data_IF_129715514745
#
_entry.id   IF_129715514745
#
_cell.length_a   1.000
_cell.length_b   1.000
_cell.length_c   1.000
_cell.angle_alpha   90.00
_cell.angle_beta   90.00
_cell.angle_gamma   90.00
#
_symmetry.space_group_name_H-M   'P 1'
#
loop_
_entity.id
_entity.type
_entity.pdbx_description
1 polymer ?
#
# COMPACT_ATOMS: atom_id res chain seq x y z
N UNK A 1 25.90 -20.43 8.75
CA UNK A 1 27.50 -19.27 8.51
C UNK A 1 26.84 -19.25 7.05
N UNK A 2 27.55 -17.56 6.38
CA UNK A 2 27.69 -17.12 5.51
C UNK A 2 29.13 -18.16 4.46
N UNK A 3 28.01 -18.89 2.98
CA UNK A 3 28.80 -18.87 2.38
C UNK A 3 29.61 -18.17 1.12
N UNK A 4 30.69 -18.03 0.52
CA UNK A 4 31.49 -17.30 -0.39
C UNK A 4 31.85 -18.40 -1.51
N UNK A 5 31.25 -17.68 -2.64
CA UNK A 5 31.55 -18.50 -3.68
C UNK A 5 33.30 -17.82 -4.14
N UNK A 6 33.60 -17.09 -4.20
CA UNK A 6 34.90 -16.94 -4.59
C UNK A 6 36.19 -17.47 -3.59
N UNK A 7 36.02 -17.70 -2.49
CA UNK A 7 36.95 -18.50 -1.69
C UNK A 7 36.69 -20.15 -1.33
N UNK A 8 35.17 -20.37 -2.04
CA UNK A 8 34.57 -21.75 -1.72
C UNK A 8 34.46 -21.81 0.05
N UNK A 9 34.79 -20.92 1.29
CA UNK A 9 34.44 -21.01 2.48
C UNK A 9 32.89 -20.77 3.12
N UNK A 10 33.13 -21.02 4.21
CA UNK A 10 31.64 -21.36 5.09
C UNK A 10 32.33 -19.75 6.25
N UNK A 11 31.92 -18.82 6.56
CA UNK A 11 32.47 -18.03 7.32
C UNK A 11 31.18 -17.29 8.63
N UNK A 12 31.40 -17.32 9.52
CA UNK A 12 30.78 -16.96 10.69
C UNK A 12 30.41 -16.09 10.45
N UNK A 13 28.92 -15.85 10.16
CA UNK A 13 27.85 -14.63 10.24
C UNK A 13 27.86 -13.53 11.35
N UNK A 14 28.65 -12.43 11.65
CA UNK A 14 28.80 -11.25 11.81
C UNK A 14 27.21 -11.02 12.42
N UNK A 15 26.43 -11.23 13.66
CA UNK A 15 25.22 -11.05 14.18
C UNK A 15 24.89 -9.64 14.77
N UNK A 16 26.00 -9.06 14.59
CA UNK A 16 26.27 -8.01 15.28
C UNK A 16 25.58 -6.65 13.17
N UNK A 17 25.76 -7.10 12.37
CA UNK A 17 25.52 -6.42 10.91
C UNK A 17 24.83 -7.27 10.11
N UNK A 18 23.63 -6.36 10.09
CA UNK A 18 22.52 -6.69 8.72
C UNK A 18 23.13 -7.11 7.28
N UNK A 19 24.16 -6.46 6.90
CA UNK A 19 24.52 -6.68 6.05
C UNK A 19 26.92 -7.13 5.79
N UNK A 20 26.88 -8.29 5.54
CA UNK A 20 28.21 -8.33 5.68
C UNK A 20 29.17 -7.51 4.90
N UNK A 21 30.13 -6.74 5.28
CA UNK A 21 30.91 -6.20 4.89
C UNK A 21 31.74 -6.52 3.63
N UNK A 22 31.54 -5.95 2.31
CA UNK A 22 32.67 -6.35 1.20
C UNK A 22 33.72 -7.39 1.28
N UNK A 23 34.19 -6.61 2.16
CA UNK A 23 35.71 -6.97 2.55
C UNK A 23 35.74 -8.45 2.96
N UNK A 24 34.66 -9.46 3.34
CA UNK A 24 34.54 -10.50 3.35
C UNK A 24 34.42 -11.16 2.13
N UNK A 25 33.68 -11.14 1.51
CA UNK A 25 32.79 -11.40 0.07
C UNK A 25 32.49 -10.76 -0.40
N UNK A 26 32.49 -10.79 -1.64
CA UNK A 26 31.59 -9.68 -2.82
C UNK A 26 29.94 -10.15 -2.30
N UNK A 27 29.77 -8.98 -2.21
CA UNK A 27 27.65 -8.86 -1.77
C UNK A 27 27.19 -10.12 -2.87
N UNK A 28 27.79 -10.24 -4.35
CA UNK A 28 27.00 -10.94 -5.31
C UNK A 28 27.31 -12.47 -5.30
N UNK A 29 28.69 -12.75 -4.37
CA UNK A 29 28.69 -14.12 -4.22
C UNK A 29 28.49 -14.68 -3.01
N UNK A 30 27.69 -13.82 -2.07
CA UNK A 30 27.85 -14.27 -0.38
C UNK A 30 26.63 -14.68 -0.31
N UNK A 31 26.16 -15.66 0.48
CA UNK A 31 24.36 -16.32 0.54
C UNK A 31 24.94 -16.35 2.14
N UNK A 32 23.21 -16.13 2.64
CA UNK A 32 23.40 -16.28 3.92
C UNK A 32 22.29 -17.35 4.06
N UNK A 33 22.34 -18.07 5.02
CA UNK A 33 20.64 -18.91 5.68
C UNK A 33 20.22 -19.72 4.77
N UNK A 34 19.47 -19.02 3.42
CA UNK A 34 19.13 -20.03 2.52
C UNK A 34 19.82 -19.81 1.13
N UNK A 35 20.58 -20.47 0.67
CA UNK A 35 20.88 -20.66 -0.85
C UNK A 35 20.38 -19.79 -2.16
N UNK A 36 19.47 -19.43 -2.00
CA UNK A 36 18.30 -19.19 -3.69
C UNK A 36 17.82 -18.10 -3.72
N UNK A 37 17.79 -16.71 -2.20
CA UNK A 37 17.08 -15.51 -3.00
C UNK A 37 17.82 -14.58 -2.87
N UNK A 38 18.38 -13.61 -3.98
CA UNK A 38 19.50 -12.81 -3.60
C UNK A 38 18.42 -11.44 -3.00
N UNK A 39 19.68 -10.77 -1.95
CA UNK A 39 19.48 -10.17 -1.40
C UNK A 39 18.70 -8.80 -2.25
N UNK A 40 18.90 -8.52 -3.57
CA UNK A 40 18.66 -7.57 -4.77
C UNK A 40 17.22 -7.49 -3.86
N UNK A 41 16.92 -9.09 -5.08
CA UNK A 41 15.87 -9.62 -5.18
C UNK A 41 14.43 -9.48 -4.15
N UNK A 42 15.21 -10.05 -2.71
CA UNK A 42 14.05 -9.58 -1.54
C UNK A 42 13.84 -7.83 -1.80
N UNK A 43 14.78 -7.44 -1.67
CA UNK A 43 14.70 -5.84 -1.39
C UNK A 43 13.50 -5.13 -2.76
N UNK A 44 13.57 -5.75 -3.99
CA UNK A 44 12.66 -5.58 -5.31
C UNK A 44 11.53 -6.08 -4.69
N UNK A 45 11.57 -7.05 -3.89
CA UNK A 45 10.00 -7.62 -3.66
C UNK A 45 9.39 -6.86 -2.40
N UNK A 46 10.03 -6.35 -1.49
CA UNK A 46 9.33 -5.69 -0.55
C UNK A 46 9.28 -4.32 -1.13
N UNK A 47 9.54 -3.32 -1.75
CA UNK A 47 9.36 -2.41 -2.86
C UNK A 47 8.39 -2.75 -3.59
N UNK A 48 8.15 -3.71 -4.43
CA UNK A 48 6.91 -4.05 -5.26
C UNK A 48 5.37 -4.42 -4.64
N UNK A 49 5.85 -4.92 -3.09
CA UNK A 49 5.09 -5.06 -2.33
C UNK A 49 4.37 -3.49 -1.64
N UNK A 50 5.02 -3.04 -0.96
CA UNK A 50 4.89 -1.78 -0.61
C UNK A 50 4.04 -0.96 -1.26
N UNK A 51 4.93 -0.54 -2.58
CA UNK A 51 4.10 -0.15 -3.81
C UNK A 51 2.91 -0.70 -4.42
N UNK A 52 2.50 -1.95 -4.28
CA UNK A 52 1.12 -2.27 -4.14
C UNK A 52 -0.11 -1.84 -2.93
N UNK A 53 0.94 -2.19 -1.59
CA UNK A 53 -0.37 -1.63 -0.62
C UNK A 53 -0.31 -0.07 -1.01
N UNK A 54 0.48 0.98 -0.98
CA UNK A 54 0.68 2.22 -1.18
C UNK A 54 -0.61 2.54 -2.27
N UNK A 55 -0.57 1.74 -3.37
CA UNK A 55 -1.22 2.36 -4.87
C UNK A 55 -2.64 1.76 -3.96
N UNK A 56 -3.27 0.65 -4.03
CA UNK A 56 -4.17 -0.25 -3.42
C UNK A 56 -5.04 1.12 -2.36
N UNK A 57 -4.54 0.91 -1.12
CA UNK A 57 -4.94 2.66 -0.65
C UNK A 57 -5.18 3.25 -1.03
N UNK A 58 -4.54 4.34 -1.73
CA UNK A 58 -4.31 5.05 -2.52
C UNK A 58 -6.06 4.97 -3.74
N UNK A 59 -6.02 4.35 -4.43
CA UNK A 59 -7.22 3.81 -4.98
C UNK A 59 -8.22 3.70 -4.21
N UNK A 60 -7.97 2.66 -3.65
CA UNK A 60 -9.38 2.53 -2.53
C UNK A 60 -10.14 3.73 -1.90
N UNK A 61 -9.35 4.96 -1.41
CA UNK A 61 -9.44 5.77 -1.13
C UNK A 61 -10.07 7.57 -1.66
N UNK A 62 -9.15 7.18 -2.83
CA UNK A 62 -9.50 7.44 -3.85
C UNK A 62 -10.95 7.18 -4.22
N UNK A 63 -11.33 5.84 -4.91
CA UNK A 63 -12.79 5.58 -5.20
C UNK A 63 -13.60 5.62 -4.43
N UNK A 64 -13.48 5.44 -2.61
CA UNK A 64 -14.44 5.46 -1.88
C UNK A 64 -14.56 6.57 -1.48
N UNK A 65 -13.94 7.63 -1.21
CA UNK A 65 -14.31 8.85 -0.66
C UNK A 65 -14.67 9.67 -2.02
N UNK A 66 -14.22 9.70 -3.25
CA UNK A 66 -15.12 10.86 -4.00
C UNK A 66 -16.49 9.63 -4.61
N UNK A 67 -16.35 8.71 -4.93
CA UNK A 67 -17.42 8.36 -5.18
C UNK A 67 -18.78 7.89 -3.67
N UNK A 68 -18.39 8.05 -2.67
CA UNK A 68 -18.97 8.46 -1.69
C UNK A 68 -19.27 9.82 -1.12
N UNK A 69 -18.38 10.81 -1.29
CA UNK A 69 -18.60 12.43 -1.66
C UNK A 69 -19.48 12.65 -2.35
N UNK A 70 -19.57 12.55 -3.69
CA UNK A 70 -20.47 12.51 -4.65
C UNK A 70 -21.95 12.13 -4.51
N UNK A 71 -21.83 10.73 -3.94
CA UNK A 71 -23.27 10.26 -3.53
C UNK A 71 -23.99 10.58 -2.32
N UNK A 72 -23.07 11.24 -1.62
CA UNK A 72 -23.95 12.31 -0.24
C UNK A 72 -24.36 13.58 -0.80
N UNK A 73 -23.80 14.04 -1.50
CA UNK A 73 -23.76 15.49 -2.18
C UNK A 73 -25.19 15.34 -2.85
N UNK A 74 -25.34 14.45 -3.75
CA UNK A 74 -26.59 13.76 -4.70
C UNK A 74 -27.82 13.57 -3.82
N UNK A 75 -27.83 12.74 -2.45
CA UNK A 75 -28.69 12.79 -1.57
C UNK A 75 -29.21 13.79 -1.08
N UNK A 76 -27.95 14.98 -0.60
CA UNK A 76 -28.86 15.97 -0.03
C UNK A 76 -29.41 17.35 -1.13
N UNK A 77 -29.21 17.34 -2.11
CA UNK A 77 -29.59 17.48 -3.31
C UNK A 77 -31.14 17.40 -3.30
N UNK A 78 -31.38 16.22 -3.24
CA UNK A 78 -33.21 15.30 -3.56
C UNK A 78 -33.50 15.47 -2.15
N UNK A 79 -33.01 15.18 -1.43
CA UNK A 79 -33.70 15.84 0.12
C UNK A 79 -34.07 17.09 0.11
N UNK A 80 -33.43 17.92 -0.43
CA UNK A 80 -33.95 19.64 -0.46
C UNK A 80 -35.00 19.62 -1.56
N UNK A 81 -34.99 19.29 -2.65
CA UNK A 81 -35.99 19.21 -3.37
C UNK A 81 -37.06 18.60 -2.66
N UNK A 82 -36.96 17.61 -2.20
CA UNK A 82 -38.72 17.01 -1.38
C UNK A 82 -39.12 17.75 -0.45
N UNK A 83 -37.84 17.81 0.58
CA UNK A 83 -38.61 18.71 1.29
C UNK A 83 -39.27 20.28 0.67
N UNK A 84 -38.82 21.28 0.17
CA UNK A 84 -39.55 22.21 -1.03
C UNK A 84 -40.97 21.76 -1.19
N UNK A 85 -41.02 20.47 -2.24
CA UNK A 85 -41.80 20.30 -2.62
C UNK A 85 -42.96 19.98 -1.67
N UNK A 86 -42.71 19.07 -0.32
CA UNK A 86 -43.40 18.98 0.69
C UNK A 86 -44.47 20.44 1.17
N UNK A 87 -43.16 21.62 1.24
CA UNK A 87 -43.95 22.58 2.15
C UNK A 87 -44.88 23.68 0.60
N UNK A 88 -44.41 23.63 -0.57
CA UNK A 88 -45.19 24.13 -1.34
C UNK A 88 -46.80 23.12 -1.40
N UNK A 89 -46.66 21.79 -1.33
CA UNK A 89 -48.23 21.19 -0.83
C UNK A 89 -49.10 21.63 0.13
N UNK A 90 -48.27 21.99 1.07
CA UNK A 90 -49.04 22.73 2.59
C UNK A 90 -49.31 23.90 2.53
N UNK A 91 -48.39 24.30 1.87
CA UNK A 91 -49.06 25.77 1.86
C UNK A 91 -50.39 26.22 0.70
N UNK A 92 -50.05 24.81 -0.62
CA UNK A 92 -51.56 24.88 -1.41
C UNK A 92 -52.79 24.81 -0.89
N UNK A 93 -52.63 23.88 0.25
CA UNK A 93 -53.44 23.26 1.26
C UNK A 93 -54.07 24.14 1.91
N UNK A 94 -53.47 25.11 2.67
CA UNK A 94 -53.58 26.47 3.86
C UNK A 94 -54.23 27.45 3.03
N UNK A 95 -54.17 27.32 1.94
CA UNK A 95 -54.63 28.79 0.74
C UNK A 95 -55.55 28.15 0.18
N UNK A 96 -56.44 27.07 0.99
CA UNK A 96 -58.23 26.54 -0.12
C UNK A 96 -58.62 25.82 0.90
#
# INVERSE_FOLDING_TARGET
CLWCYTNNTCIDYPVRSILPPSSLCSLSNARWGVCWINFEALIIALAVVAGLVLVSITVCCCYCCYCRRRSRSRLEEEEEQLARKREERRLQSLQR
#
